data_IF_931987423141
#
_entry.id   IF_931987423141
#
_cell.length_a   1.000
_cell.length_b   1.000
_cell.length_c   1.000
_cell.angle_alpha   90.00
_cell.angle_beta   90.00
_cell.angle_gamma   90.00
#
_symmetry.space_group_name_H-M   'P 1'
#
loop_
_entity.id
_entity.type
_entity.pdbx_description
1 polymer ?
#
# COMPACT_ATOMS: atom_id res chain seq x y z
N UNK A 1 9.90 9.64 -16.26
CA UNK A 1 9.12 10.39 -15.31
C UNK A 1 8.60 11.22 -15.34
N UNK A 2 8.23 11.94 -16.63
CA UNK A 2 8.03 13.23 -17.00
C UNK A 2 6.28 12.83 -16.93
N UNK A 3 6.07 12.10 -17.24
CA UNK A 3 3.98 11.45 -16.73
C UNK A 3 3.47 11.75 -15.56
N UNK A 4 4.88 10.82 -14.35
CA UNK A 4 4.48 11.13 -13.42
C UNK A 4 4.06 12.39 -12.43
N UNK A 5 5.75 13.38 -12.96
CA UNK A 5 5.36 14.91 -12.28
C UNK A 5 4.59 15.93 -12.64
N UNK A 6 4.06 15.41 -14.01
CA UNK A 6 2.94 16.38 -14.89
C UNK A 6 1.35 16.13 -14.96
N UNK A 7 1.72 14.65 -14.61
CA UNK A 7 0.11 13.80 -15.24
C UNK A 7 -0.59 12.91 -14.24
N UNK A 8 0.44 12.46 -13.34
CA UNK A 8 0.06 11.82 -12.38
C UNK A 8 -0.37 12.19 -10.96
N UNK A 9 -1.04 11.20 -10.07
CA UNK A 9 -1.64 12.07 -8.70
C UNK A 9 -0.50 11.67 -7.69
N UNK A 10 -0.65 11.98 -6.96
CA UNK A 10 0.12 11.96 -5.47
C UNK A 10 0.11 10.62 -4.99
N UNK A 11 0.10 9.63 -5.77
CA UNK A 11 -0.44 8.45 -4.92
C UNK A 11 0.68 7.07 -5.89
N UNK A 12 1.29 6.41 -4.99
CA UNK A 12 2.03 5.77 -5.28
C UNK A 12 2.10 4.09 -5.12
N UNK A 13 1.87 3.34 -6.12
CA UNK A 13 1.35 1.70 -5.55
C UNK A 13 2.93 1.20 -5.81
N UNK A 14 2.95 -0.11 -4.48
CA UNK A 14 4.21 -0.64 -4.28
C UNK A 14 3.82 -1.78 -4.52
N UNK A 15 4.32 -2.90 -5.24
CA UNK A 15 4.41 -4.16 -5.44
C UNK A 15 5.28 -5.20 -5.36
N UNK A 16 5.33 -6.52 -4.95
CA UNK A 16 6.17 -7.60 -5.15
C UNK A 16 5.93 -8.47 -5.70
N UNK A 17 6.43 -9.31 -6.47
CA UNK A 17 6.17 -10.58 -7.13
C UNK A 17 7.07 -11.61 -7.19
N UNK A 18 7.12 -12.91 -7.09
CA UNK A 18 8.15 -13.84 -7.09
C UNK A 18 8.18 -14.30 -8.35
N UNK A 19 9.38 -14.41 -8.89
CA UNK A 19 9.71 -14.55 -10.57
C UNK A 19 9.62 -16.39 -10.28
N UNK A 20 9.14 -17.02 -11.29
CA UNK A 20 9.42 -18.55 -11.71
C UNK A 20 10.74 -18.74 -12.63
N UNK A 21 10.97 -19.76 -12.68
CA UNK A 21 12.25 -19.98 -13.24
C UNK A 21 13.67 -20.55 -12.42
N UNK A 22 14.39 -21.05 -13.33
CA UNK A 22 15.72 -21.58 -13.10
C UNK A 22 16.48 -20.93 -11.41
N UNK A 23 16.23 -19.20 -11.72
CA UNK A 23 16.64 -18.69 -10.98
C UNK A 23 16.11 -17.75 -9.69
N UNK A 24 14.81 -18.36 -9.92
CA UNK A 24 13.71 -17.54 -8.60
C UNK A 24 13.92 -16.00 -8.51
N UNK A 25 13.83 -15.59 -7.51
CA UNK A 25 14.05 -14.11 -7.12
C UNK A 25 12.14 -13.61 -7.19
N UNK A 26 12.47 -12.18 -6.90
CA UNK A 26 11.96 -11.00 -6.59
C UNK A 26 11.28 -10.08 -8.12
N UNK A 27 10.78 -9.28 -8.20
CA UNK A 27 10.55 -7.94 -9.20
C UNK A 27 9.61 -7.55 -8.06
N UNK A 28 10.28 -6.26 -7.94
CA UNK A 28 9.61 -5.48 -7.06
C UNK A 28 9.22 -4.10 -8.22
N UNK A 29 8.06 -3.39 -7.89
CA UNK A 29 7.91 -2.59 -9.06
C UNK A 29 7.12 -0.92 -7.99
N UNK A 30 6.96 -0.54 -8.83
CA UNK A 30 6.75 0.97 -8.51
C UNK A 30 5.71 1.68 -9.55
N UNK A 31 4.50 1.74 -9.60
CA UNK A 31 3.12 2.31 -10.03
C UNK A 31 2.77 3.66 -9.70
N UNK A 32 2.41 4.88 -10.21
CA UNK A 32 1.74 5.87 -10.29
C UNK A 32 0.39 5.40 -11.20
N UNK A 33 -0.91 6.19 -10.73
CA UNK A 33 -2.17 6.46 -11.46
C UNK A 33 -1.89 8.09 -11.73
N UNK A 34 -2.39 8.36 -13.04
CA UNK A 34 -2.76 9.49 -14.25
C UNK A 34 -3.91 9.96 -13.79
N UNK A 35 -4.21 11.04 -14.04
CA UNK A 35 -5.50 11.75 -14.11
C UNK A 35 -6.52 11.36 -14.06
N UNK A 36 -6.57 10.02 -15.22
CA UNK A 36 -7.49 9.35 -16.15
C UNK A 36 -7.81 8.17 -15.63
N UNK A 37 -7.00 7.56 -14.32
CA UNK A 37 -6.95 6.34 -13.64
C UNK A 37 -5.82 5.17 -14.22
N UNK A 38 -5.23 5.88 -15.44
CA UNK A 38 -4.26 4.77 -15.85
C UNK A 38 -2.75 4.13 -15.24
N UNK A 39 -2.48 3.03 -15.06
CA UNK A 39 -1.55 2.52 -14.37
C UNK A 39 -0.38 3.13 -15.37
N UNK A 40 0.74 3.93 -14.72
CA UNK A 40 2.07 4.53 -14.95
C UNK A 40 3.42 4.10 -14.27
N UNK A 41 4.05 3.22 -14.89
CA UNK A 41 5.08 2.56 -13.89
C UNK A 41 6.01 3.90 -14.27
N UNK A 42 6.73 3.51 -12.76
CA UNK A 42 7.94 4.33 -12.00
C UNK A 42 9.54 3.56 -11.89
N UNK A 43 9.06 2.42 -11.62
CA UNK A 43 10.41 1.71 -12.17
C UNK A 43 9.85 0.11 -11.39
N UNK A 44 11.34 -0.57 -11.88
CA UNK A 44 11.35 -2.25 -11.11
C UNK A 44 12.38 -2.66 -10.47
N UNK A 45 12.79 -3.34 -9.76
CA UNK A 45 14.02 -4.30 -9.79
C UNK A 45 13.95 -4.91 -9.42
N UNK A 46 14.72 -5.99 -9.70
CA UNK A 46 15.15 -7.72 -9.83
C UNK A 46 15.96 -7.75 -8.59
N UNK A 47 15.72 -9.06 -7.47
CA UNK A 47 16.55 -8.78 -6.64
C UNK A 47 16.17 -10.43 -6.09
N UNK A 48 17.07 -10.84 -5.05
CA UNK A 48 16.93 -12.40 -4.76
C UNK A 48 15.47 -12.75 -4.15
N UNK A 49 15.58 -11.91 -3.23
CA UNK A 49 14.05 -12.26 -2.29
C UNK A 49 13.21 -10.67 -1.88
N UNK A 50 12.17 -11.02 -1.37
CA UNK A 50 11.67 -9.48 -0.48
C UNK A 50 11.51 -9.17 0.79
N UNK A 51 12.95 -8.11 1.07
CA UNK A 51 13.57 -7.82 2.07
C UNK A 51 13.26 -6.33 2.40
N UNK A 52 13.60 -5.47 3.65
CA UNK A 52 13.73 -4.77 3.60
C UNK A 52 14.99 -4.09 3.02
N UNK A 53 15.77 -4.97 2.60
CA UNK A 53 17.12 -4.25 2.36
C UNK A 53 16.97 -3.88 0.56
N UNK A 54 16.56 -4.90 0.04
CA UNK A 54 15.97 -4.84 -1.39
C UNK A 54 15.05 -3.52 -1.44
N UNK A 55 13.96 -3.46 -0.86
CA UNK A 55 12.91 -2.49 -1.23
C UNK A 55 13.20 -0.67 -0.56
N UNK A 56 14.48 -0.89 0.52
CA UNK A 56 14.95 0.16 0.60
C UNK A 56 15.92 0.61 -0.14
N UNK A 57 16.68 0.03 -0.86
CA UNK A 57 17.92 0.17 -2.31
C UNK A 57 16.72 1.08 -3.64
N UNK A 58 15.75 0.21 -3.81
CA UNK A 58 14.69 0.79 -4.52
C UNK A 58 14.08 1.47 -4.22
N UNK A 59 13.34 2.15 -3.30
CA UNK A 59 12.62 3.21 -3.09
C UNK A 59 14.01 4.27 -3.45
N UNK A 60 15.13 4.26 -2.32
CA UNK A 60 16.33 5.19 -2.44
C UNK A 60 16.96 5.32 -3.81
N UNK A 61 16.72 4.55 -4.94
CA UNK A 61 17.15 4.99 -6.45
C UNK A 61 15.77 5.56 -6.83
N UNK A 62 14.51 5.50 -6.46
CA UNK A 62 13.26 6.17 -6.75
C UNK A 62 13.22 7.64 -6.37
N UNK A 63 13.51 7.43 -5.01
CA UNK A 63 13.50 9.00 -4.08
C UNK A 63 13.29 10.52 -4.86
N UNK A 64 14.72 10.66 -5.29
CA UNK A 64 14.97 11.44 -6.22
C UNK A 64 13.71 11.94 -7.06
N UNK A 65 13.43 11.17 -8.00
CA UNK A 65 12.56 11.13 -9.15
C UNK A 65 11.21 10.81 -8.47
N UNK A 66 10.41 10.95 -7.10
CA UNK A 66 9.76 11.06 -6.56
C UNK A 66 9.47 11.97 -6.28
N UNK A 67 10.79 12.74 -5.23
CA UNK A 67 10.53 14.41 -4.88
C UNK A 67 10.46 15.35 -6.24
N UNK A 68 10.63 15.40 -7.58
CA UNK A 68 10.05 15.78 -8.36
C UNK A 68 9.23 16.07 -8.67
N UNK A 69 7.57 15.70 -7.74
CA UNK A 69 6.47 15.91 -7.82
C UNK A 69 6.06 16.78 -6.90
N UNK A 70 5.03 17.64 -8.19
CA UNK A 70 4.47 19.02 -7.94
C UNK A 70 3.34 19.41 -6.01
N UNK A 71 3.11 18.10 -5.84
CA UNK A 71 2.72 18.09 -4.90
C UNK A 71 3.62 17.19 -3.81
N UNK A 72 4.07 17.86 -2.59
CA UNK A 72 4.54 17.39 -1.46
C UNK A 72 4.20 16.24 -0.52
N UNK A 73 4.09 15.38 0.11
CA UNK A 73 3.67 14.07 0.39
C UNK A 73 3.20 12.78 -0.26
N UNK A 74 3.64 11.85 -0.95
CA UNK A 74 3.25 11.00 -1.77
C UNK A 74 2.45 10.29 -1.01
N UNK A 75 1.44 9.53 -1.41
CA UNK A 75 0.84 8.22 -0.89
C UNK A 75 1.20 7.83 -1.42
N UNK A 76 1.43 6.32 -0.45
CA UNK A 76 2.10 4.77 -0.59
C UNK A 76 0.95 4.05 -0.20
N UNK A 77 1.05 3.16 -1.16
CA UNK A 77 0.09 2.21 -0.86
C UNK A 77 0.62 0.57 -0.87
N UNK A 78 0.81 0.03 -0.61
CA UNK A 78 1.28 -1.31 -0.53
C UNK A 78 0.47 -2.36 -0.38
N UNK A 79 0.81 -3.86 -0.17
CA UNK A 79 1.02 -4.99 0.95
C UNK A 79 1.48 -4.94 1.85
N UNK A 80 0.82 -6.09 2.84
CA UNK A 80 1.23 -5.77 4.10
C UNK A 80 2.17 -6.80 4.29
N UNK A 81 3.39 -6.85 3.50
CA UNK A 81 4.67 -7.25 3.39
C UNK A 81 5.83 -6.74 4.62
N UNK A 82 5.95 -7.73 5.37
CA UNK A 82 7.14 -7.25 5.97
C UNK A 82 8.44 -6.89 5.67
N UNK A 83 8.99 -5.63 5.95
CA UNK A 83 9.88 -5.23 5.72
C UNK A 83 9.67 -3.74 4.57
N UNK A 84 8.73 -4.23 3.61
CA UNK A 84 8.08 -2.42 3.07
C UNK A 84 7.90 -1.20 3.89
N UNK A 85 6.92 -1.68 4.90
CA UNK A 85 6.58 -0.56 5.96
C UNK A 85 7.91 0.19 6.18
N UNK A 86 8.64 -0.87 6.71
CA UNK A 86 10.00 0.31 7.46
C UNK A 86 11.12 0.68 6.90
N UNK A 87 11.04 0.35 5.37
CA UNK A 87 11.58 0.92 3.94
C UNK A 87 11.23 2.09 4.02
N UNK A 88 9.73 2.45 3.84
CA UNK A 88 8.98 3.18 3.16
C UNK A 88 9.18 4.75 4.24
N UNK A 89 8.66 3.86 5.74
CA UNK A 89 9.00 4.61 7.17
C UNK A 89 10.17 5.75 6.87
N UNK A 90 11.60 4.97 6.33
CA UNK A 90 12.70 5.30 6.68
C UNK A 90 13.04 6.15 5.70
N UNK A 91 12.58 6.08 4.54
CA UNK A 91 13.02 6.98 3.34
C UNK A 91 11.81 8.36 3.67
N UNK A 92 10.62 7.98 3.79
CA UNK A 92 9.82 9.13 3.58
C UNK A 92 9.03 9.01 5.08
N UNK A 93 9.34 9.73 5.85
CA UNK A 93 9.36 9.97 7.07
C UNK A 93 7.35 10.78 7.30
N UNK A 94 7.14 11.61 6.88
CA UNK A 94 5.91 12.65 6.35
C UNK A 94 5.10 12.02 5.48
N UNK A 95 5.81 10.71 4.62
CA UNK A 95 4.22 10.09 3.89
C UNK A 95 3.66 9.46 4.41
N UNK A 96 2.09 9.55 4.21
CA UNK A 96 1.44 8.38 4.69
C UNK A 96 1.67 7.25 3.77
N UNK A 97 1.66 5.99 4.78
CA UNK A 97 1.98 4.87 3.99
C UNK A 97 0.02 3.80 4.23
N UNK A 98 -0.38 3.43 3.01
CA UNK A 98 -1.57 2.76 3.73
C UNK A 98 -1.37 1.63 2.92
N UNK A 99 -2.42 0.32 3.57
CA UNK A 99 -2.09 -0.95 2.89
C UNK A 99 -3.29 -1.37 1.64
N UNK A 100 -3.00 -2.18 0.69
CA UNK A 100 -3.77 -2.43 -0.61
C UNK A 100 -5.45 -3.03 0.24
N UNK A 101 -6.46 -2.23 0.22
CA UNK A 101 -7.21 -2.42 1.06
C UNK A 101 -8.11 -3.99 0.10
N UNK A 102 -8.07 -4.40 -1.02
CA UNK A 102 -8.57 -5.73 -2.00
C UNK A 102 -8.24 -6.95 -0.93
N UNK A 103 -6.54 -6.66 -0.50
CA UNK A 103 -5.98 -8.37 0.21
C UNK A 103 -7.00 -8.17 1.59
N UNK A 104 -7.10 -7.01 2.47
CA UNK A 104 -8.06 -6.62 3.84
C UNK A 104 -8.62 -7.42 3.27
N UNK A 105 -9.76 -7.10 2.20
CA UNK A 105 -11.05 -7.64 2.04
C UNK A 105 -11.06 -8.88 1.92
N UNK A 106 -9.85 -9.39 0.71
CA UNK A 106 -10.13 -10.68 0.74
C UNK A 106 -9.97 -12.04 2.16
N UNK A 107 -9.08 -11.49 2.85
CA UNK A 107 -8.73 -11.87 4.19
C UNK A 107 -10.15 -11.71 5.23
N UNK A 108 -10.55 -10.30 5.13
CA UNK A 108 -12.01 -9.86 5.67
C UNK A 108 -12.91 -11.14 5.24
N UNK A 109 -13.43 -11.20 4.11
CA UNK A 109 -14.26 -12.20 3.60
C UNK A 109 -13.76 -13.53 3.81
N UNK A 110 -13.03 -14.25 4.16
CA UNK A 110 -12.88 -15.89 4.50
C UNK A 110 -12.59 -15.72 6.04
N UNK A 111 -12.78 -14.41 6.69
CA UNK A 111 -12.84 -14.49 8.26
C UNK A 111 -14.58 -14.19 8.98
N UNK A 112 -15.17 -13.29 8.17
CA UNK A 112 -16.79 -12.83 7.96
C UNK A 112 -17.72 -13.50 7.02
N UNK A 113 -18.35 -14.25 6.82
CA UNK A 113 -19.59 -14.64 6.21
C UNK A 113 -20.91 -13.87 5.88
N UNK A 114 -20.67 -12.95 6.20
CA UNK A 114 -22.25 -12.04 6.18
C UNK A 114 -22.13 -11.60 4.98
N UNK A 115 -23.17 -11.72 4.30
CA UNK A 115 -23.78 -11.18 2.85
C UNK A 115 -23.56 -9.79 2.94
N UNK A 116 -24.54 -8.95 3.96
CA UNK A 116 -24.58 -7.25 3.90
C UNK A 116 -23.30 -6.46 4.24
N UNK A 117 -22.54 -7.64 4.95
CA UNK A 117 -21.15 -6.98 5.50
C UNK A 117 -20.23 -7.09 4.44
N UNK A 118 -20.12 -8.00 3.24
CA UNK A 118 -19.83 -7.85 2.26
C UNK A 118 -20.10 -6.87 1.07
N UNK A 119 -21.39 -6.73 1.18
CA UNK A 119 -22.05 -6.08 0.03
C UNK A 119 -21.49 -4.50 0.47
N UNK A 120 -21.68 -4.15 2.27
CA UNK A 120 -21.26 -2.77 2.39
C UNK A 120 -19.78 -2.60 2.16
N UNK A 121 -19.18 -3.37 2.31
CA UNK A 121 -17.55 -3.35 1.87
C UNK A 121 -17.25 -3.43 0.75
N UNK A 122 -18.14 -3.58 -0.07
CA UNK A 122 -17.81 -4.18 -1.80
C UNK A 122 -18.46 -2.50 -2.47
N UNK A 123 -19.68 -1.89 -1.73
CA UNK A 123 -19.99 -0.35 -2.44
C UNK A 123 -18.87 0.59 -1.95
N UNK A 124 -18.11 0.20 -0.68
CA UNK A 124 -17.11 1.23 -0.53
C UNK A 124 -16.03 1.08 -1.20
N UNK A 125 -15.51 -0.38 -1.83
CA UNK A 125 -14.26 -0.62 -3.10
C UNK A 125 -14.68 -0.44 -4.40
N UNK A 126 -16.07 -0.04 -4.54
CA UNK A 126 -16.48 0.04 -5.99
C UNK A 126 -16.80 1.70 -6.11
N UNK A 127 -16.75 2.18 -5.33
CA UNK A 127 -17.01 3.96 -4.88
C UNK A 127 -15.57 4.18 -4.59
N UNK A 128 -13.98 3.26 -4.45
CA UNK A 128 -13.01 3.91 -4.22
C UNK A 128 -11.87 3.13 -5.44
N UNK A 129 -12.08 4.21 -6.19
CA UNK A 129 -10.58 4.56 -6.44
C UNK A 129 -10.44 5.67 -5.56
N UNK A 130 -9.76 5.39 -4.44
CA UNK A 130 -8.27 6.19 -4.19
C UNK A 130 -8.96 7.13 -3.23
N UNK A 131 -9.87 8.01 -3.06
CA UNK A 131 -10.38 9.28 -2.22
C UNK A 131 -11.39 9.14 -1.60
N UNK A 132 -10.65 9.41 -0.15
CA UNK A 132 -12.01 9.92 1.17
C UNK A 132 -11.81 8.28 2.31
N UNK A 133 -10.67 8.89 2.68
CA UNK A 133 -10.11 7.69 3.92
C UNK A 133 -10.97 7.85 5.40
N UNK A 134 -11.78 9.18 5.38
CA UNK A 134 -12.63 9.81 6.30
C UNK A 134 -14.14 9.12 6.35
N UNK A 135 -14.45 8.91 5.04
CA UNK A 135 -16.25 7.80 4.75
C UNK A 135 -16.00 6.51 5.50
N UNK A 136 -14.41 6.25 5.13
CA UNK A 136 -14.40 4.45 5.41
C UNK A 136 -14.29 4.63 7.45
N UNK A 137 -13.97 4.85 7.90
CA UNK A 137 -14.17 5.25 9.34
C UNK A 137 -15.15 5.32 9.89
N UNK A 138 -16.68 6.79 8.88
CA UNK A 138 -17.66 6.58 9.67
C UNK A 138 -18.97 4.75 9.11
N UNK A 139 -18.23 4.22 8.49
CA UNK A 139 -18.92 2.92 8.28
C UNK A 139 -18.56 2.03 9.03
N UNK A 140 -16.98 1.93 9.33
CA UNK A 140 -16.00 1.16 9.88
C UNK A 140 -16.98 1.42 11.47
N UNK A 141 -17.14 2.57 12.02
CA UNK A 141 -17.80 3.34 13.14
C UNK A 141 -18.62 2.62 13.62
N UNK A 142 -19.93 2.04 12.43
CA UNK A 142 -21.31 1.46 12.80
C UNK A 142 -20.73 0.30 13.04
N UNK A 143 -19.62 -0.34 13.06
CA UNK A 143 -19.57 -2.32 13.53
C UNK A 143 -18.24 -1.83 14.43
N UNK A 144 -18.47 -1.32 15.42
CA UNK A 144 -17.26 -1.23 16.39
C UNK A 144 -15.91 -2.51 16.62
N UNK A 145 -17.14 -3.59 16.38
CA UNK A 145 -16.29 -5.38 16.02
C UNK A 145 -15.49 -5.24 15.30
N UNK A 146 -15.69 -4.47 13.77
CA UNK A 146 -14.90 -4.65 13.04
C UNK A 146 -13.71 -3.73 12.97
N UNK A 147 -13.79 -2.50 13.51
CA UNK A 147 -12.69 -1.71 13.88
C UNK A 147 -11.53 -2.40 15.15
N UNK A 148 -12.42 -2.67 15.79
CA UNK A 148 -11.17 -3.57 16.20
C UNK A 148 -10.30 -4.26 15.83
N UNK A 149 -10.83 -5.28 15.13
CA UNK A 149 -10.64 -6.42 14.25
C UNK A 149 -9.12 -5.47 13.13
N UNK A 150 -9.61 -4.81 12.47
CA UNK A 150 -8.68 -3.78 12.03
C UNK A 150 -7.50 -3.42 12.49
N UNK A 151 -7.94 -3.01 13.79
CA UNK A 151 -6.69 -2.02 14.93
C UNK A 151 -5.97 -3.78 15.46
N UNK A 152 -6.82 -4.42 16.06
CA UNK A 152 -6.38 -5.27 16.14
C UNK A 152 -5.42 -5.96 15.83
N UNK A 153 -5.03 -6.20 14.73
CA UNK A 153 -4.14 -6.37 13.73
C UNK A 153 -2.54 -5.16 13.56
N UNK A 154 -3.22 -4.65 13.83
CA UNK A 154 -2.15 -3.16 14.07
C UNK A 154 -1.59 -3.02 15.41
N UNK A 155 -2.38 -3.81 16.47
CA UNK A 155 -1.72 -3.45 18.07
C UNK A 155 -0.57 -4.77 18.36
N UNK A 156 -0.82 -5.33 17.55
CA UNK A 156 0.05 -7.02 17.93
C UNK A 156 1.60 -6.65 17.70
N UNK A 157 2.01 -5.39 17.90
CA UNK A 157 3.43 -4.97 18.16
C UNK A 157 3.85 -4.08 19.16
N UNK A 158 2.77 -3.99 20.10
CA UNK A 158 2.94 -3.27 21.18
C UNK A 158 3.87 -3.51 22.30
N UNK A 159 4.02 -4.95 22.26
CA UNK A 159 5.11 -6.12 22.69
C UNK A 159 6.52 -6.14 22.11
N UNK A 160 7.12 -5.20 22.25
CA UNK A 160 8.28 -5.47 21.82
C UNK A 160 9.18 -3.72 21.90
N UNK A 161 9.33 -3.05 23.02
CA UNK A 161 9.87 -2.28 23.29
C UNK A 161 10.75 -1.99 24.77
N UNK A 162 11.81 -2.44 25.29
CA UNK A 162 11.88 -2.60 26.52
C UNK A 162 11.38 -2.01 28.08
N UNK A 163 12.03 -2.52 29.05
CA UNK A 163 12.09 -3.65 29.51
C UNK A 163 11.47 -4.10 30.36
#
# INVERSE_FOLDING_TARGET
MRAFINGCRNVVGLDGCHLKGKYGGCLLSATALDGQNGLVPLGIMVCKNECVENWFLFLKHLKPRLDEHHVQEINFISDRQKGLRDAVHTLFPTSPHRFRFRHMYQNFKSHFKGSKLHTMVELVLLDYCFLQYQRFETILNLVSHVVSWFDGKASHQKHLLRP
#
